data_IF_340331016723
#
_entry.id   IF_340331016723
#
_cell.length_a   1.000
_cell.length_b   1.000
_cell.length_c   1.000
_cell.angle_alpha   90.00
_cell.angle_beta   90.00
_cell.angle_gamma   90.00
#
_symmetry.space_group_name_H-M   'P 1'
#
loop_
_entity.id
_entity.type
_entity.pdbx_description
1 polymer ?
#
# COMPACT_ATOMS: atom_id res chain seq x y z
N UNK A 1 18.37 -40.97 40.87
CA UNK A 1 17.05 -40.92 40.60
C UNK A 1 17.47 -39.40 40.41
N UNK A 2 16.70 -39.58 38.91
CA UNK A 2 16.68 -37.85 38.25
C UNK A 2 15.00 -37.79 38.46
N UNK A 3 14.41 -36.82 38.99
CA UNK A 3 13.32 -36.53 39.26
C UNK A 3 12.20 -36.65 38.27
N UNK A 4 10.87 -37.08 38.36
CA UNK A 4 9.94 -36.62 36.73
C UNK A 4 9.44 -35.82 36.80
N UNK A 5 10.02 -34.26 37.21
CA UNK A 5 9.43 -33.22 37.00
C UNK A 5 10.34 -32.62 36.19
N UNK A 6 11.00 -32.96 35.34
CA UNK A 6 11.86 -32.49 34.09
C UNK A 6 11.35 -32.71 32.92
N UNK A 7 10.45 -33.53 32.75
CA UNK A 7 10.15 -34.09 31.64
C UNK A 7 8.53 -33.38 30.95
N UNK A 8 8.08 -32.51 32.03
CA UNK A 8 6.68 -31.94 31.55
C UNK A 8 7.03 -30.93 31.17
N UNK A 9 8.05 -29.72 31.42
CA UNK A 9 8.58 -27.89 31.00
C UNK A 9 9.38 -28.16 29.30
N UNK A 10 9.29 -29.58 29.02
CA UNK A 10 9.84 -29.32 27.38
C UNK A 10 8.74 -29.89 26.10
N UNK A 11 7.51 -30.31 26.93
CA UNK A 11 6.48 -30.53 26.32
C UNK A 11 5.55 -29.47 25.70
N UNK A 12 5.37 -28.80 27.09
CA UNK A 12 4.52 -27.16 26.80
C UNK A 12 5.28 -26.22 26.11
N UNK A 13 6.50 -25.97 25.90
CA UNK A 13 7.57 -25.27 25.44
C UNK A 13 7.20 -25.11 24.23
N UNK A 14 7.41 -26.40 22.81
CA UNK A 14 7.21 -26.69 21.48
C UNK A 14 5.31 -26.48 20.95
N UNK A 15 4.68 -26.14 21.93
CA UNK A 15 2.95 -26.05 21.21
C UNK A 15 2.59 -24.66 21.07
N UNK A 16 3.19 -23.73 20.86
CA UNK A 16 3.17 -22.33 21.43
C UNK A 16 3.65 -21.22 20.11
N UNK A 17 3.96 -21.97 19.24
CA UNK A 17 4.77 -21.60 17.77
C UNK A 17 3.91 -21.73 17.02
N UNK A 18 2.95 -21.33 17.29
CA UNK A 18 1.74 -20.84 16.18
C UNK A 18 2.25 -19.36 15.76
N UNK A 19 3.53 -19.03 15.33
CA UNK A 19 3.82 -18.24 14.79
C UNK A 19 2.83 -17.61 13.72
N UNK A 20 1.75 -16.72 13.51
CA UNK A 20 0.78 -15.74 12.58
C UNK A 20 2.14 -15.76 11.81
N UNK A 21 2.81 -15.51 10.85
CA UNK A 21 3.52 -15.62 10.01
C UNK A 21 2.54 -14.19 9.01
N UNK A 22 2.37 -13.16 9.84
CA UNK A 22 2.79 -11.85 9.25
C UNK A 22 2.93 -12.05 8.32
N UNK A 23 2.99 -12.24 7.20
CA UNK A 23 3.65 -12.06 5.57
C UNK A 23 3.72 -10.69 5.67
N UNK A 24 5.47 -10.23 5.69
CA UNK A 24 6.22 -8.87 5.21
C UNK A 24 5.27 -8.65 3.99
N UNK A 25 4.38 -7.92 3.51
CA UNK A 25 3.88 -7.39 2.48
C UNK A 25 4.68 -5.98 2.50
N UNK A 26 5.50 -6.15 0.82
CA UNK A 26 6.08 -5.18 0.26
C UNK A 26 5.33 -3.95 0.17
N UNK A 27 6.12 -2.35 -0.33
CA UNK A 27 5.36 -1.30 -0.11
C UNK A 27 6.06 -0.74 -1.18
N UNK A 28 5.57 -0.08 -1.87
CA UNK A 28 6.31 1.24 -2.78
C UNK A 28 5.26 2.33 -2.62
N UNK A 29 6.57 3.20 -2.31
CA UNK A 29 5.63 4.66 -2.43
C UNK A 29 6.87 5.83 -3.64
N UNK A 30 5.81 6.43 -4.19
CA UNK A 30 5.70 6.85 -5.02
C UNK A 30 5.89 7.96 -4.95
N UNK A 31 7.21 8.87 -5.09
CA UNK A 31 7.57 10.73 -4.69
C UNK A 31 7.75 10.93 -6.30
N UNK A 32 7.05 12.29 -6.46
CA UNK A 32 7.25 13.30 -7.73
C UNK A 32 7.91 14.67 -6.53
N UNK A 33 8.97 15.08 -8.03
CA UNK A 33 9.12 16.35 -7.51
C UNK A 33 8.21 17.68 -7.71
N UNK A 34 8.61 18.41 -7.03
CA UNK A 34 7.52 19.49 -7.41
C UNK A 34 8.08 20.68 -8.16
N UNK A 35 9.03 20.37 -8.74
CA UNK A 35 9.37 21.27 -10.07
C UNK A 35 9.51 20.23 -11.21
N UNK A 36 9.39 20.45 -12.46
CA UNK A 36 9.44 19.99 -13.78
C UNK A 36 11.08 19.85 -13.86
N UNK A 37 11.39 19.19 -14.34
CA UNK A 37 12.54 18.45 -14.93
C UNK A 37 12.80 18.15 -16.40
N UNK A 38 13.85 18.68 -17.01
CA UNK A 38 13.49 17.70 -18.64
C UNK A 38 14.39 16.22 -18.32
N UNK A 39 14.75 15.49 -17.51
CA UNK A 39 15.35 14.85 -17.68
C UNK A 39 14.81 13.44 -16.37
N UNK A 40 14.74 12.97 -16.67
CA UNK A 40 14.05 11.43 -15.96
C UNK A 40 13.67 11.21 -14.02
N UNK A 41 14.13 12.16 -13.70
CA UNK A 41 14.29 12.73 -12.42
C UNK A 41 12.91 12.98 -11.67
N UNK A 42 11.58 13.30 -12.17
CA UNK A 42 10.81 13.94 -11.43
C UNK A 42 9.73 12.66 -10.29
N UNK A 43 9.95 11.13 -10.94
CA UNK A 43 9.07 10.33 -10.41
C UNK A 43 10.06 8.94 -9.70
N UNK A 44 10.27 9.26 -8.59
CA UNK A 44 10.95 8.51 -7.62
C UNK A 44 10.11 7.26 -6.75
N UNK A 45 10.66 6.09 -7.21
CA UNK A 45 10.12 4.75 -6.16
C UNK A 45 10.85 4.54 -4.99
N UNK A 46 10.45 4.53 -3.79
CA UNK A 46 10.82 3.87 -2.47
C UNK A 46 9.99 2.54 -2.17
N UNK A 47 10.80 1.63 -2.10
CA UNK A 47 10.36 0.30 -1.87
C UNK A 47 10.98 -0.34 -0.38
N UNK A 48 9.67 -0.51 0.37
CA UNK A 48 9.89 -0.89 1.45
C UNK A 48 9.63 -2.43 1.85
N UNK A 49 10.48 -3.27 2.66
CA UNK A 49 9.55 -4.72 3.14
C UNK A 49 8.24 -4.98 3.55
N UNK A 50 8.04 -3.95 4.69
CA UNK A 50 7.01 -4.09 4.98
C UNK A 50 6.36 -2.50 5.86
N UNK A 51 5.06 -2.49 6.45
CA UNK A 51 4.96 -0.90 7.21
C UNK A 51 5.80 -0.54 8.15
N UNK A 52 6.49 -1.25 9.11
CA UNK A 52 7.41 -1.47 10.27
C UNK A 52 8.68 -0.69 8.99
N UNK A 53 9.14 -0.90 8.22
CA UNK A 53 10.34 -1.13 7.74
C UNK A 53 9.85 0.71 6.91
N UNK A 54 8.51 1.28 6.06
CA UNK A 54 8.14 2.39 5.86
C UNK A 54 8.27 3.15 7.41
N UNK A 55 7.73 3.05 8.55
CA UNK A 55 7.47 3.46 9.69
C UNK A 55 8.71 4.21 10.32
N UNK A 56 9.73 3.02 10.17
CA UNK A 56 11.28 3.01 10.65
C UNK A 56 11.96 3.86 9.57
N UNK A 57 11.45 4.11 8.51
CA UNK A 57 12.13 4.74 7.32
C UNK A 57 13.32 3.42 6.75
N UNK A 58 13.22 2.83 6.67
CA UNK A 58 14.40 1.62 6.14
C UNK A 58 13.88 0.90 4.74
N UNK A 59 14.12 2.21 3.78
CA UNK A 59 14.67 1.29 2.61
C UNK A 59 14.78 0.34 2.22
N UNK A 60 14.44 -0.59 1.24
CA UNK A 60 14.85 -2.05 0.78
C UNK A 60 16.01 -1.33 -1.00
N UNK A 61 14.74 -0.82 -1.15
CA UNK A 61 15.61 -0.11 -2.48
C UNK A 61 15.08 0.95 -3.39
N UNK A 62 15.67 1.53 -3.49
CA UNK A 62 14.48 2.93 -4.83
C UNK A 62 15.53 3.40 -5.86
N UNK A 63 14.89 3.99 -6.41
CA UNK A 63 15.11 4.06 -8.31
C UNK A 63 14.46 5.47 -8.94
N UNK A 64 15.16 6.31 -9.73
CA UNK A 64 13.86 7.16 -10.43
C UNK A 64 13.68 6.47 -11.53
N UNK A 65 12.08 6.98 -11.83
CA UNK A 65 11.56 6.53 -13.03
C UNK A 65 12.36 7.04 -14.33
N UNK A 66 12.73 7.01 -15.48
CA UNK A 66 13.00 7.32 -16.56
C UNK A 66 11.88 7.89 -17.29
N UNK A 67 10.23 7.50 -17.03
CA UNK A 67 9.43 8.37 -17.48
C UNK A 67 9.60 9.81 -16.92
N UNK A 68 9.26 10.82 -18.06
CA UNK A 68 9.17 12.13 -17.81
C UNK A 68 8.00 12.91 -17.76
N UNK A 69 7.25 13.46 -16.98
CA UNK A 69 5.89 13.70 -16.80
C UNK A 69 5.82 14.97 -17.52
N UNK A 70 4.94 15.72 -18.40
CA UNK A 70 5.15 16.75 -18.84
C UNK A 70 4.68 17.66 -18.10
N UNK A 71 5.09 19.20 -17.88
CA UNK A 71 4.66 19.93 -16.90
C UNK A 71 3.66 20.48 -16.13
N UNK A 72 2.67 19.72 -17.01
CA UNK A 72 1.04 19.93 -16.75
C UNK A 72 0.29 19.47 -15.95
N UNK A 73 1.00 17.90 -15.95
CA UNK A 73 0.67 16.69 -14.89
C UNK A 73 1.16 16.79 -13.57
N UNK A 74 0.64 16.14 -12.42
CA UNK A 74 0.59 15.62 -11.37
C UNK A 74 0.45 14.20 -10.84
N UNK A 75 1.30 13.45 -10.30
CA UNK A 75 0.85 12.10 -10.19
C UNK A 75 -0.24 11.68 -8.97
N UNK A 76 -1.81 11.68 -9.27
CA UNK A 76 -2.69 11.48 -7.98
C UNK A 76 -2.98 10.28 -7.86
N UNK A 77 -1.64 9.37 -7.86
CA UNK A 77 -2.07 7.89 -7.41
C UNK A 77 -1.10 6.51 -8.36
N UNK A 78 -1.01 5.37 -7.35
CA UNK A 78 -0.40 4.23 -8.10
C UNK A 78 -0.70 2.98 -7.45
N UNK A 79 -1.50 2.27 -8.42
CA UNK A 79 -2.18 1.00 -8.29
C UNK A 79 -1.40 -0.43 -9.06
N UNK A 80 -1.31 -1.17 -7.97
CA UNK A 80 -1.38 -2.67 -8.92
C UNK A 80 -2.02 -3.40 -8.42
N UNK A 81 -2.46 -3.67 -9.52
CA UNK A 81 -3.94 -4.59 -9.76
C UNK A 81 -3.54 -6.06 -10.23
N UNK A 82 -2.32 -6.15 -9.41
CA UNK A 82 -2.30 -7.54 -9.37
C UNK A 82 -1.67 -8.34 -10.76
N UNK A 83 -1.56 -7.61 -11.68
CA UNK A 83 -1.17 -8.07 -13.22
C UNK A 83 -0.47 -6.63 -13.90
N UNK A 84 -0.26 -5.06 -13.54
CA UNK A 84 0.40 -4.31 -14.06
C UNK A 84 0.13 -2.90 -12.55
N UNK A 85 0.94 -2.14 -13.24
CA UNK A 85 0.80 -0.98 -12.14
C UNK A 85 0.03 -0.28 -13.54
N UNK A 86 -0.78 0.94 -12.73
CA UNK A 86 -1.90 1.90 -13.18
C UNK A 86 -1.08 3.33 -12.69
N UNK A 87 -0.16 4.07 -12.81
CA UNK A 87 -0.09 5.62 -12.56
C UNK A 87 -1.29 6.02 -12.71
N UNK A 88 -1.83 6.88 -11.98
CA UNK A 88 -2.86 7.83 -12.64
C UNK A 88 -1.92 9.35 -12.64
N UNK A 89 -2.03 10.19 -13.30
CA UNK A 89 -1.89 11.53 -13.85
C UNK A 89 -3.01 12.61 -13.92
N UNK A 90 -3.07 13.34 -13.15
CA UNK A 90 -3.72 14.47 -12.75
C UNK A 90 -3.58 15.88 -13.46
N UNK A 91 -4.21 16.27 -14.81
CA UNK A 91 -3.83 18.14 -15.30
C UNK A 91 -3.69 19.08 -14.60
N UNK A 92 -2.71 19.71 -14.17
CA UNK A 92 -2.59 20.49 -12.87
C UNK A 92 -3.65 21.84 -14.20
N UNK A 93 -4.65 22.07 -15.19
CA UNK A 93 -5.50 22.67 -15.19
C UNK A 93 -6.68 21.98 -15.83
N UNK A 94 -7.78 22.32 -14.66
CA UNK A 94 -8.89 22.16 -14.97
C UNK A 94 -9.00 22.14 -16.51
N UNK A 95 -9.52 21.24 -17.02
CA UNK A 95 -10.57 20.99 -18.16
C UNK A 95 -12.13 20.51 -18.17
N UNK A 96 -12.89 21.28 -19.57
CA UNK A 96 -14.08 21.59 -19.43
C UNK A 96 -14.70 20.09 -19.69
N UNK A 97 -14.03 19.16 -19.87
CA UNK A 97 -14.12 17.67 -20.62
C UNK A 97 -13.40 16.34 -20.06
N UNK A 98 -13.68 15.78 -19.24
CA UNK A 98 -12.89 14.34 -19.29
C UNK A 98 -11.72 14.20 -20.05
N UNK A 99 -10.44 14.82 -19.20
CA UNK A 99 -9.07 15.30 -19.95
C UNK A 99 -8.07 15.48 -18.80
N UNK A 100 -8.96 15.41 -17.10
CA UNK A 100 -8.47 15.59 -16.35
C UNK A 100 -7.24 14.47 -15.86
N UNK A 101 -8.08 13.08 -15.82
CA UNK A 101 -7.10 12.12 -15.57
C UNK A 101 -6.70 11.45 -16.71
N UNK A 102 -5.45 10.97 -16.66
CA UNK A 102 -4.61 10.43 -17.55
C UNK A 102 -4.09 8.99 -16.63
N UNK A 103 -4.30 7.93 -17.13
CA UNK A 103 -3.77 6.54 -16.84
C UNK A 103 -2.75 6.43 -17.75
N UNK A 104 -1.57 5.52 -16.79
CA UNK A 104 -0.41 4.83 -17.56
C UNK A 104 -0.47 3.50 -16.68
N UNK A 105 0.09 2.60 -17.83
CA UNK A 105 0.01 1.31 -17.42
C UNK A 105 1.20 0.46 -17.56
N UNK A 106 1.85 0.03 -16.98
CA UNK A 106 3.21 -0.58 -16.99
C UNK A 106 2.49 -2.03 -16.43
N UNK A 107 3.81 -3.10 -17.59
CA UNK A 107 3.26 -4.35 -17.14
C UNK A 107 4.69 -5.05 -15.88
N UNK A 108 4.96 -4.16 -15.39
CA UNK A 108 6.06 -4.75 -14.27
C UNK A 108 6.71 -3.27 -13.41
N UNK A 109 7.02 -3.08 -11.93
CA UNK A 109 7.96 -2.35 -11.03
C UNK A 109 9.36 -1.75 -12.63
N UNK A 110 9.95 -3.02 -12.80
CA UNK A 110 11.15 -2.94 -13.73
C UNK A 110 10.36 -1.88 -14.92
N UNK A 111 9.10 -2.24 -15.64
CA UNK A 111 8.48 -1.14 -16.75
C UNK A 111 8.67 0.40 -15.89
N UNK A 112 7.77 0.36 -15.23
CA UNK A 112 7.61 1.85 -14.89
C UNK A 112 9.17 2.39 -14.10
N UNK A 113 10.14 1.81 -14.01
CA UNK A 113 11.63 2.29 -13.67
C UNK A 113 11.81 2.69 -14.86
N UNK A 114 12.09 1.81 -16.24
CA UNK A 114 12.60 2.04 -17.33
C UNK A 114 11.34 3.15 -18.19
N UNK A 115 10.41 3.58 -17.44
CA UNK A 115 9.93 4.73 -18.32
C UNK A 115 8.84 3.64 -19.29
N UNK A 116 8.55 2.31 -19.41
CA UNK A 116 8.42 1.77 -20.54
C UNK A 116 6.59 1.38 -20.25
N UNK A 117 5.91 2.14 -20.55
CA UNK A 117 4.44 2.73 -21.03
C UNK A 117 3.93 1.34 -22.17
N UNK A 118 3.03 0.32 -21.31
CA UNK A 118 3.04 -0.42 -22.00
C UNK A 118 1.02 -0.10 -22.71
N UNK A 119 0.32 0.90 -22.11
CA UNK A 119 -0.52 1.03 -22.61
C UNK A 119 -1.14 2.33 -21.65
N UNK A 120 -1.89 3.76 -22.53
CA UNK A 120 -1.86 4.68 -21.72
C UNK A 120 -3.48 5.82 -22.62
N UNK A 121 -4.33 5.99 -21.31
CA UNK A 121 -5.50 6.54 -22.14
C UNK A 121 -5.60 7.66 -20.91
N UNK A 122 -6.61 9.24 -21.18
CA UNK A 122 -7.24 9.97 -20.92
C UNK A 122 -8.45 8.89 -20.26
N UNK A 123 -8.84 9.07 -19.08
CA UNK A 123 -10.04 9.21 -18.87
C UNK A 123 -11.49 10.08 -18.92
N UNK A 124 -12.76 9.48 -19.35
CA UNK A 124 -13.62 10.35 -19.38
C UNK A 124 -14.12 10.72 -18.38
N UNK A 125 -13.97 10.09 -17.03
CA UNK A 125 -14.51 10.89 -15.92
C UNK A 125 -14.10 12.94 -15.99
N UNK A 126 -15.18 13.86 -15.50
CA UNK A 126 -15.05 14.85 -15.34
C UNK A 126 -14.37 14.91 -13.93
N UNK A 127 -13.75 15.96 -13.71
CA UNK A 127 -13.54 16.11 -12.02
C UNK A 127 -13.84 17.52 -11.80
N UNK A 128 -14.51 17.81 -10.56
CA UNK A 128 -14.77 18.90 -10.12
C UNK A 128 -13.87 19.82 -9.97
N UNK A 129 -13.57 20.90 -10.35
CA UNK A 129 -12.35 21.92 -9.91
C UNK A 129 -11.95 22.20 -8.60
N UNK A 130 -12.23 21.14 -8.03
CA UNK A 130 -12.21 21.97 -6.33
C UNK A 130 -11.68 20.31 -5.75
N UNK A 131 -11.64 19.12 -6.41
CA UNK A 131 -11.10 18.35 -6.26
C UNK A 131 -9.70 17.71 -6.83
N UNK A 132 -8.87 17.58 -6.00
CA UNK A 132 -7.85 16.81 -6.56
C UNK A 132 -8.01 15.21 -6.59
N UNK A 133 -7.15 14.18 -6.99
CA UNK A 133 -6.78 13.15 -7.16
C UNK A 133 -6.08 13.07 -6.25
N UNK A 134 -6.15 12.07 -5.03
CA UNK A 134 -5.45 12.02 -3.52
C UNK A 134 -4.71 10.58 -3.58
N UNK A 135 -5.41 9.41 -4.46
CA UNK A 135 -4.93 7.69 -4.27
C UNK A 135 -6.23 7.39 -5.37
N UNK A 136 -5.10 6.12 -5.69
CA UNK A 136 -5.34 4.78 -6.77
C UNK A 136 -5.75 4.03 -5.65
N UNK A 137 -6.29 2.75 -5.38
CA UNK A 137 -6.04 1.53 -4.56
C UNK A 137 -6.68 0.76 -5.78
N UNK A 138 -6.29 -0.73 -6.22
CA UNK A 138 -7.30 -1.52 -6.58
C UNK A 138 -7.19 -2.79 -5.99
N UNK A 139 -8.52 -3.14 -5.03
CA UNK A 139 -8.83 -3.79 -4.04
C UNK A 139 -9.42 -5.40 -4.27
N UNK A 140 -8.26 -6.14 -5.00
CA UNK A 140 -8.64 -7.28 -5.76
C UNK A 140 -10.40 -7.29 -6.60
N UNK A 141 -11.04 -6.66 -6.47
CA UNK A 141 -12.53 -6.12 -7.30
C UNK A 141 -12.49 -5.17 -8.02
N UNK A 142 -11.99 -3.92 -7.64
CA UNK A 142 -12.64 -2.67 -8.27
C UNK A 142 -11.68 -1.68 -7.84
N UNK A 143 -11.28 -0.83 -8.65
CA UNK A 143 -10.68 0.32 -8.61
C UNK A 143 -11.62 1.57 -7.42
N UNK A 144 -10.44 1.77 -6.81
CA UNK A 144 -10.74 2.91 -5.78
C UNK A 144 -9.98 4.29 -6.23
N UNK A 145 -10.88 4.81 -6.54
CA UNK A 145 -10.36 6.38 -6.68
C UNK A 145 -10.61 6.95 -5.14
N UNK A 146 -9.31 8.04 -5.01
CA UNK A 146 -9.65 9.04 -3.13
C UNK A 146 -9.78 10.21 -4.21
N UNK A 147 -11.14 11.22 -4.04
CA UNK A 147 -10.41 12.78 -4.40
C UNK A 147 -10.51 13.63 -3.01
N UNK A 148 -9.52 14.22 -3.01
CA UNK A 148 -9.34 15.45 -2.21
C UNK A 148 -9.74 16.74 -2.36
N UNK A 149 -11.04 17.57 -1.84
CA UNK A 149 -10.74 18.96 -1.64
C UNK A 149 -9.40 19.60 -1.62
N UNK A 150 -9.63 20.54 -2.90
CA UNK A 150 -8.36 21.41 -3.07
C UNK A 150 -8.55 22.61 -1.44
N UNK A 151 -9.45 22.59 -1.23
CA UNK A 151 -9.68 23.51 0.29
C UNK A 151 -10.40 22.48 1.28
N UNK A 152 -9.70 22.87 2.50
CA UNK A 152 -9.49 22.21 3.73
C UNK A 152 -11.29 22.73 4.24
N UNK A 153 -11.87 21.58 4.85
CA UNK A 153 -13.63 21.62 5.08
C UNK A 153 -13.66 20.69 6.22
N UNK A 154 -15.05 21.01 6.39
CA UNK A 154 -15.16 19.92 7.90
C UNK A 154 -15.79 18.21 6.94
N UNK A 155 -15.47 17.90 8.28
CA UNK A 155 -15.65 16.34 8.11
C UNK A 155 -16.67 15.99 7.44
N UNK A 156 -16.51 14.83 6.36
CA UNK A 156 -18.21 14.79 5.36
C UNK A 156 -18.06 15.26 4.14
N UNK A 157 -17.10 16.33 4.05
CA UNK A 157 -16.96 17.28 2.77
C UNK A 157 -15.35 17.03 2.11
N UNK A 158 -14.32 16.42 2.77
CA UNK A 158 -12.84 17.34 2.29
C UNK A 158 -12.59 15.75 1.43
N UNK A 159 -13.16 14.74 1.85
CA UNK A 159 -12.80 12.68 1.30
C UNK A 159 -13.98 12.51 0.37
N UNK A 160 -14.02 12.33 -0.86
CA UNK A 160 -14.91 11.59 -1.94
C UNK A 160 -14.05 10.60 -2.43
N UNK A 161 -15.04 9.36 -2.36
CA UNK A 161 -14.38 8.61 -2.66
C UNK A 161 -15.08 7.58 -3.42
N UNK A 162 -14.85 6.98 -5.15
CA UNK A 162 -15.19 6.72 -6.20
C UNK A 162 -14.98 5.20 -6.56
N UNK A 163 -15.74 4.29 -6.67
CA UNK A 163 -15.39 3.08 -7.46
C UNK A 163 -16.08 2.79 -8.40
N UNK A 164 -15.14 2.02 -9.47
CA UNK A 164 -15.20 1.17 -10.40
C UNK A 164 -15.03 0.33 -10.52
N UNK A 165 -15.95 -0.85 -11.54
CA UNK A 165 -15.77 -2.21 -11.66
C UNK A 165 -14.84 -3.05 -11.97
N UNK A 166 -13.49 -1.69 -13.13
CA UNK A 166 -12.75 -2.50 -13.83
C UNK A 166 -11.94 -1.31 -13.89
N UNK A 167 -10.44 -0.91 -14.56
CA UNK A 167 -9.92 -0.14 -15.79
C UNK A 167 -10.43 0.55 -16.56
N UNK A 168 -11.01 -0.40 -17.19
CA UNK A 168 -12.23 0.43 -18.37
C UNK A 168 -13.53 1.16 -17.82
N UNK A 169 -13.72 0.67 -16.83
CA UNK A 169 -14.84 1.39 -16.03
C UNK A 169 -14.63 2.64 -15.58
N UNK A 170 -13.18 2.74 -15.11
CA UNK A 170 -11.96 4.07 -14.73
C UNK A 170 -12.34 5.02 -16.29
N UNK A 171 -11.95 4.34 -17.11
CA UNK A 171 -11.84 5.13 -18.36
C UNK A 171 -12.81 5.85 -18.46
N UNK A 172 -13.71 5.01 -19.16
CA UNK A 172 -15.24 5.69 -19.57
C UNK A 172 -16.05 6.57 -18.69
N UNK A 173 -15.40 6.35 -17.30
CA UNK A 173 -15.64 7.25 -16.40
C UNK A 173 -16.67 6.69 -16.00
N UNK A 174 -17.07 5.83 -15.99
CA UNK A 174 -18.55 4.91 -15.16
C UNK A 174 -18.67 4.74 -14.10
N UNK A 175 -18.88 5.32 -13.09
CA UNK A 175 -18.87 5.11 -11.34
C UNK A 175 -19.57 4.10 -11.32
N UNK A 176 -18.93 3.27 -10.46
CA UNK A 176 -20.11 1.90 -10.01
C UNK A 176 -20.84 2.46 -8.62
N UNK A 177 -20.15 3.26 -7.49
CA UNK A 177 -20.66 3.74 -6.42
C UNK A 177 -19.83 4.90 -5.73
N UNK A 178 -20.27 5.75 -5.64
CA UNK A 178 -19.48 6.97 -5.02
C UNK A 178 -20.14 7.10 -3.55
N UNK A 179 -18.99 8.26 -2.88
CA UNK A 179 -19.81 8.49 -1.31
C UNK A 179 -18.59 9.56 -0.96
N UNK A 180 -19.15 10.62 -0.07
CA UNK A 180 -17.98 11.24 0.93
C UNK A 180 -17.57 10.49 1.96
N UNK A 181 -16.31 9.91 2.60
CA UNK A 181 -15.87 9.79 3.71
C UNK A 181 -16.10 10.89 4.79
N UNK A 182 -16.72 10.47 6.16
CA UNK A 182 -16.71 11.06 7.28
C UNK A 182 -15.30 11.48 7.86
N UNK A 183 -13.97 11.25 7.26
CA UNK A 183 -12.94 11.34 7.57
C UNK A 183 -12.56 12.87 7.30
N UNK A 184 -12.00 13.08 8.37
CA UNK A 184 -11.53 14.65 8.47
C UNK A 184 -10.20 14.65 8.40
N UNK A 185 -9.31 14.90 7.24
CA UNK A 185 -7.58 15.62 6.90
C UNK A 185 -7.56 16.96 7.56
N UNK A 186 -6.23 16.55 8.49
CA UNK A 186 -5.67 17.87 8.73
C UNK A 186 -5.26 18.80 8.03
N UNK A 187 -5.72 20.37 8.07
CA UNK A 187 -5.60 21.39 6.61
C UNK A 187 -3.70 21.59 7.17
N UNK A 188 -3.00 20.76 7.66
CA UNK A 188 -1.65 21.06 7.51
C UNK A 188 -1.45 19.61 6.90
N UNK A 189 -1.94 18.91 6.26
CA UNK A 189 -1.47 17.15 5.18
C UNK A 189 -2.79 17.22 4.36
N UNK A 190 -2.14 16.70 3.34
CA UNK A 190 -2.83 15.92 2.08
C UNK A 190 -2.88 14.76 1.86
N UNK A 191 -3.69 14.08 0.55
CA UNK A 191 -3.41 12.83 0.64
C UNK A 191 -2.18 12.32 -0.22
N UNK A 192 -1.44 11.41 0.22
CA UNK A 192 -0.24 11.30 -0.93
C UNK A 192 -0.52 9.80 -1.42
N UNK A 193 -1.25 9.18 -1.19
CA UNK A 193 -1.82 7.80 -1.55
C UNK A 193 -2.76 7.45 -0.72
N UNK A 194 -2.96 5.99 -1.70
CA UNK A 194 -4.19 4.98 -0.50
C UNK A 194 -4.13 3.32 -1.18
N UNK A 195 -3.81 2.77 -0.96
CA UNK A 195 -3.76 1.24 -1.16
C UNK A 195 -4.73 0.31 -0.25
N UNK A 196 -4.71 -0.85 -0.97
CA UNK A 196 -5.41 -1.81 -0.21
C UNK A 196 -4.64 -3.16 -0.30
N UNK A 197 -4.28 -3.43 1.14
CA UNK A 197 -2.81 -4.70 1.51
C UNK A 197 -3.27 -6.04 1.73
N UNK A 198 -4.99 -6.27 0.79
CA UNK A 198 -5.59 -7.39 0.74
C UNK A 198 -6.10 -7.75 2.05
N UNK A 199 -6.45 -7.15 3.03
CA UNK A 199 -7.24 -6.70 4.30
C UNK A 199 -7.16 -5.50 4.44
N UNK A 200 -7.06 -4.58 4.60
CA UNK A 200 -7.42 -3.17 5.08
C UNK A 200 -6.76 -2.45 3.78
N UNK A 201 -7.22 -0.72 3.87
CA UNK A 201 -7.27 0.22 3.38
C UNK A 201 -6.17 1.02 4.00
N UNK A 202 -5.43 1.49 3.57
CA UNK A 202 -3.86 2.24 3.80
C UNK A 202 -3.82 3.80 2.77
N UNK A 203 -4.44 4.77 3.78
CA UNK A 203 -4.20 5.87 3.64
C UNK A 203 -2.56 6.77 3.95
N UNK A 204 -1.55 6.88 2.73
CA UNK A 204 -0.94 7.94 3.10
C UNK A 204 -1.00 9.18 3.30
N UNK A 205 -0.90 10.03 4.42
CA UNK A 205 -1.01 11.69 4.63
C UNK A 205 0.55 12.16 4.34
N UNK A 206 0.67 13.10 3.64
CA UNK A 206 1.90 13.77 3.45
C UNK A 206 1.54 14.94 4.36
N UNK A 207 2.42 15.90 5.10
CA UNK A 207 2.33 17.28 5.79
C UNK A 207 2.61 18.10 4.37
N UNK A 208 1.80 19.15 4.68
CA UNK A 208 1.83 20.30 3.69
C UNK A 208 3.48 21.15 3.92
N UNK A 209 4.06 21.26 5.07
CA UNK A 209 5.12 21.91 5.59
C UNK A 209 5.82 21.15 5.66
N UNK A 210 7.22 21.21 5.32
CA UNK A 210 8.45 20.30 5.73
C UNK A 210 8.33 20.59 7.16
N UNK A 211 8.71 19.62 7.55
CA UNK A 211 9.13 19.16 8.98
C UNK A 211 10.39 18.45 9.47
N UNK A 212 10.63 18.49 10.35
CA UNK A 212 12.29 18.04 10.99
C UNK A 212 11.85 16.49 10.78
N UNK A 213 12.70 15.39 10.20
CA UNK A 213 12.55 14.19 10.03
C UNK A 213 11.35 13.55 10.95
N UNK A 214 10.17 12.68 10.79
CA UNK A 214 9.57 12.05 11.46
C UNK A 214 8.27 12.50 11.78
N UNK A 215 8.02 13.32 11.00
CA UNK A 215 6.63 14.10 11.06
C UNK A 215 5.79 14.47 9.66
N UNK A 216 6.65 14.10 8.88
CA UNK A 216 5.83 14.45 7.40
C UNK A 216 5.12 13.58 6.95
N UNK A 217 5.59 12.16 6.86
CA UNK A 217 4.51 11.22 6.40
C UNK A 217 3.50 10.26 7.66
N UNK A 218 2.22 10.27 7.50
CA UNK A 218 1.26 9.43 8.29
C UNK A 218 0.68 8.60 7.53
N UNK A 219 0.99 7.42 8.33
CA UNK A 219 -0.46 6.39 7.69
C UNK A 219 -1.04 5.88 8.72
N UNK A 220 -2.56 6.11 7.62
CA UNK A 220 -4.00 5.81 8.96
C UNK A 220 -4.47 3.88 8.01
N UNK A 221 -4.50 3.47 8.87
CA UNK A 221 -4.96 2.06 7.93
C UNK A 221 -6.47 1.99 8.79
N UNK A 222 -7.50 1.33 7.82
CA UNK A 222 -8.87 1.37 7.72
C UNK A 222 -9.17 0.04 7.56
N UNK A 223 -10.13 -1.11 8.73
CA UNK A 223 -10.24 -2.58 8.41
C UNK A 223 -11.22 -2.52 7.45
N UNK A 224 -11.59 -1.63 6.91
CA UNK A 224 -12.65 -1.66 5.09
C UNK A 224 -12.80 -0.72 4.59
N UNK A 225 -13.38 -0.66 3.46
CA UNK A 225 -13.78 0.56 2.30
C UNK A 225 -15.09 1.29 3.57
N UNK A 226 -15.97 0.28 4.15
CA UNK A 226 -16.73 1.14 4.99
C UNK A 226 -16.20 2.04 5.54
N UNK A 227 -14.97 1.62 6.52
CA UNK A 227 -14.53 1.97 7.97
C UNK A 227 -13.76 3.01 7.65
N UNK A 228 -13.20 3.33 6.05
CA UNK A 228 -12.61 4.40 5.14
C UNK A 228 -13.51 5.47 5.16
N UNK A 229 -14.89 5.34 4.67
CA UNK A 229 -15.59 6.09 4.63
C UNK A 229 -16.74 6.60 6.08
N UNK A 230 -16.37 5.82 7.22
CA UNK A 230 -16.74 6.42 8.48
C UNK A 230 -16.18 7.13 9.33
N UNK A 231 -14.58 6.88 8.46
CA UNK A 231 -13.62 7.94 9.49
C UNK A 231 -13.30 6.67 10.88
N UNK A 232 -13.55 5.86 10.63
CA UNK A 232 -13.10 5.12 11.62
C UNK A 232 -11.66 4.39 11.28
N UNK A 233 -10.94 4.81 11.73
CA UNK A 233 -9.28 4.68 12.14
C UNK A 233 -9.14 3.39 12.52
N UNK A 234 -8.36 2.37 12.19
CA UNK A 234 -8.54 0.81 13.38
C UNK A 234 -6.80 1.08 13.62
N UNK A 235 -5.61 1.92 12.79
CA UNK A 235 -4.48 1.93 13.46
C UNK A 235 -3.84 3.12 12.67
N UNK A 236 -2.88 3.55 13.26
CA UNK A 236 -2.31 5.13 12.55
C UNK A 236 -0.79 5.56 13.00
N UNK A 237 0.33 5.25 12.43
CA UNK A 237 1.94 5.68 12.74
C UNK A 237 2.41 6.93 12.09
N UNK A 238 3.08 8.08 12.64
CA UNK A 238 4.16 8.38 11.43
C UNK A 238 5.20 7.88 11.20
N UNK A 239 5.64 7.74 10.36
CA UNK A 239 6.98 7.05 9.81
C UNK A 239 7.80 8.74 9.93
N UNK A 240 9.36 7.70 10.56
CA UNK A 240 10.31 8.17 10.14
C UNK A 240 10.79 9.01 8.88
N UNK A 241 10.46 8.58 7.94
CA UNK A 241 11.01 9.01 6.57
C UNK A 241 10.92 10.66 6.38
N UNK A 242 11.46 11.26 6.09
CA UNK A 242 12.12 12.26 5.95
C UNK A 242 11.85 12.68 4.20
N UNK A 243 10.70 13.27 3.66
CA UNK A 243 10.18 13.61 1.87
C UNK A 243 11.26 14.91 1.58
N UNK A 244 12.04 14.88 1.15
CA UNK A 244 13.02 16.23 0.45
C UNK A 244 11.98 16.99 0.07
N UNK A 245 12.59 18.43 0.83
CA UNK A 245 11.14 19.72 0.38
C UNK A 245 10.84 20.04 -0.94
N UNK A 246 11.46 19.25 -2.14
CA UNK A 246 11.32 18.88 -3.63
C UNK A 246 10.75 17.98 -3.99
N UNK A 247 10.09 17.35 -3.65
CA UNK A 247 9.14 16.19 -3.56
C UNK A 247 8.32 15.84 -2.53
N UNK A 248 6.86 15.66 -2.94
CA UNK A 248 5.85 15.34 -2.70
C UNK A 248 5.30 13.99 -2.98
N UNK A 249 4.64 12.99 -2.13
CA UNK A 249 3.78 11.62 -2.26
C UNK A 249 2.69 11.77 -3.33
N UNK A 250 2.83 11.26 -4.35
CA UNK A 250 2.19 10.97 -5.53
C UNK A 250 1.48 9.65 -5.71
N UNK A 251 1.46 8.75 -5.32
CA UNK A 251 1.20 6.87 -4.72
C UNK A 251 1.48 6.16 -4.26
N UNK A 252 0.73 5.72 -3.50
CA UNK A 252 1.46 4.40 -2.30
C UNK A 252 0.62 3.10 -2.75
N UNK A 253 1.35 1.74 -3.10
CA UNK A 253 1.22 0.71 -3.18
C UNK A 253 1.43 -0.52 -2.19
N UNK A 254 0.83 -1.53 -1.80
CA UNK A 254 0.96 -2.21 -0.59
C UNK A 254 0.14 -3.67 -1.34
N UNK A 255 1.78 -4.98 -1.59
CA UNK A 255 1.39 -5.85 -1.90
C UNK A 255 0.36 -6.87 -1.05
N UNK A 256 -1.04 -7.29 -1.72
CA UNK A 256 -1.53 -8.52 -0.99
C UNK A 256 -0.71 -9.65 -0.99
N UNK A 257 -0.67 -10.59 0.08
CA UNK A 257 0.35 -11.92 -0.67
C UNK A 257 -0.48 -12.62 -1.30
N UNK A 258 0.00 -13.16 -2.69
CA UNK A 258 -0.52 -14.19 -3.49
C UNK A 258 -0.36 -15.76 -2.51
N UNK A 259 -1.57 -15.96 -2.11
CA UNK A 259 -1.72 -17.08 -1.34
C UNK A 259 -0.76 -17.59 -0.10
N UNK A 260 -1.31 -17.83 1.05
CA UNK A 260 -0.38 -19.05 2.31
C UNK A 260 0.81 -19.45 1.79
N UNK A 261 1.73 -19.01 1.67
CA UNK A 261 2.90 -19.84 1.15
C UNK A 261 2.77 -21.69 1.98
N UNK A 262 2.76 -22.55 1.31
CA UNK A 262 2.73 -23.85 2.30
C UNK A 262 3.57 -23.71 3.08
N UNK A 263 3.40 -23.94 4.41
CA UNK A 263 4.37 -24.05 5.35
C UNK A 263 4.83 -25.93 5.40
N UNK A 264 6.08 -25.30 5.28
CA UNK A 264 7.00 -27.05 4.99
C UNK A 264 6.27 -27.26 6.31
N UNK A 265 5.94 -28.72 6.32
CA UNK A 265 5.66 -29.00 7.53
C UNK A 265 6.44 -29.11 8.52
N UNK A 266 6.27 -28.74 9.70
CA UNK A 266 6.90 -28.64 10.57
C UNK A 266 7.86 -29.97 10.79
N UNK A 267 9.12 -30.03 11.46
CA UNK A 267 9.45 -31.21 11.27
C UNK A 267 9.12 -32.23 12.45
N UNK A 268 8.21 -31.52 13.28
CA UNK A 268 7.49 -31.92 14.46
C UNK A 268 6.54 -33.58 13.62
N UNK A 269 6.39 -34.02 12.13
CA UNK A 269 6.66 -35.23 11.85
C UNK A 269 7.48 -35.94 12.03
N UNK A 270 8.64 -35.71 12.13
CA UNK A 270 10.42 -36.07 11.84
C UNK A 270 10.40 -36.31 13.62
N UNK A 271 10.17 -35.63 14.17
CA UNK A 271 10.21 -35.46 15.50
C UNK A 271 9.41 -36.80 16.26
N UNK A 272 8.07 -36.15 15.86
CA UNK A 272 7.12 -37.58 16.47
C UNK A 272 7.58 -39.10 15.81
N UNK A 273 8.14 -39.28 15.07
CA UNK A 273 8.41 -40.69 14.63
C UNK A 273 10.03 -40.77 15.20
N UNK A 274 10.88 -40.26 15.27
CA UNK A 274 12.22 -40.35 16.08
C UNK A 274 11.41 -40.34 17.34
N UNK A 275 10.83 -39.66 17.94
CA UNK A 275 10.04 -39.45 19.86
C UNK A 275 9.85 -41.12 19.80
N UNK A 276 8.56 -41.75 19.21
CA UNK A 276 8.09 -42.98 19.30
C UNK A 276 8.86 -44.22 18.45
N UNK A 277 9.99 -43.99 17.77
CA UNK A 277 11.25 -45.08 17.30
C UNK A 277 12.10 -44.97 18.81
N UNK A 278 12.53 -44.04 19.62
CA UNK A 278 13.03 -43.64 20.89
C UNK A 278 12.01 -44.60 21.49
N UNK A 279 11.07 -44.50 22.03
CA UNK A 279 10.19 -44.94 23.00
C UNK A 279 9.98 -46.65 22.75
N UNK A 280 10.03 -46.79 21.43
CA UNK A 280 10.09 -48.64 21.03
C UNK A 280 11.48 -49.68 21.45
N UNK A 281 13.00 -48.29 21.11
CA UNK A 281 13.75 -49.01 21.42
C UNK A 281 14.29 -49.16 22.80
N UNK A 282 13.74 -48.17 23.49
CA UNK A 282 13.86 -47.89 25.18
C UNK A 282 13.04 -49.47 25.47
N UNK A 283 11.55 -50.28 25.19
CA UNK A 283 10.62 -51.43 25.40
C UNK A 283 11.31 -52.00 24.92
N UNK A 284 12.77 -52.40 24.18
CA UNK A 284 12.74 -53.67 23.46
C UNK A 284 14.09 -53.76 24.70
N UNK A 285 14.75 -52.98 25.21
CA UNK A 285 15.94 -53.05 26.64
C UNK A 285 15.29 -53.14 27.62
N UNK A 286 13.66 -53.37 27.91
CA UNK A 286 13.87 -53.68 29.38
C UNK A 286 12.92 -55.50 29.18
N UNK A 287 13.21 -55.98 28.32
CA UNK A 287 12.37 -57.67 28.03
C UNK A 287 13.44 -58.39 28.14
N UNK A 288 15.03 -57.61 28.22
CA UNK A 288 15.78 -58.64 28.12
C UNK A 288 16.47 -58.95 29.62
#
# INVERSE_FOLDING_TARGET
MLSRSALTVISAAVLYLGLAQTHAMPIDILLESDTDSDAGSELFLANFNDYQSLIDATVNSSSFSQLNLNSTFSSGGLAFDGSSYQLLLESDSDADAGSELFIASFDSYQNLIDGNVSSSSFSQLNLNSTFSSGGLAFDGSSYQLLLESDADSDAGSEVFMASFDSLQSLLDGTVASSSFSQLNINANFSSGGLAFDGSAYQLLLESDADSDAGSEVFLASFDSFQSLLDGTVASSSFSQLNINANFSAGGFVAYAPEDPVAVSEPATLGLLILGLGALMLRHRRTLL
#
